data_IF_626134669627
#
_entry.id   IF_626134669627
#
_cell.length_a   1.000
_cell.length_b   1.000
_cell.length_c   1.000
_cell.angle_alpha   90.00
_cell.angle_beta   90.00
_cell.angle_gamma   90.00
#
_symmetry.space_group_name_H-M   'P 1'
#
loop_
_entity.id
_entity.type
_entity.pdbx_description
1 polymer ?
#
# COMPACT_ATOMS: atom_id res chain seq x y z
N UNK A 1 11.53 -11.27 -29.89
CA UNK A 1 10.47 -11.73 -30.09
C UNK A 1 9.91 -10.59 -28.67
N UNK A 2 8.69 -10.03 -29.31
CA UNK A 2 7.56 -8.98 -29.13
C UNK A 2 6.22 -9.63 -28.45
N UNK A 3 5.99 -9.37 -27.00
CA UNK A 3 4.75 -9.13 -26.85
C UNK A 3 4.40 -8.04 -25.73
N UNK A 4 3.75 -7.46 -26.55
CA UNK A 4 2.77 -6.18 -26.20
C UNK A 4 2.58 -6.15 -24.48
N UNK A 5 3.60 -5.47 -23.98
CA UNK A 5 2.94 -4.83 -22.72
C UNK A 5 2.29 -3.26 -22.50
N UNK A 6 2.25 -2.85 -23.87
CA UNK A 6 1.57 -1.35 -24.06
C UNK A 6 0.87 -0.66 -23.62
N UNK A 7 -0.09 -1.87 -22.71
CA UNK A 7 -1.52 -1.68 -22.31
C UNK A 7 -1.94 -2.58 -21.21
N UNK A 8 -1.23 -3.27 -20.48
CA UNK A 8 -1.43 -4.19 -19.37
C UNK A 8 -1.01 -3.75 -18.15
N UNK A 9 -1.70 -3.75 -17.41
CA UNK A 9 -1.70 -3.34 -15.69
C UNK A 9 -1.56 -4.37 -14.74
N UNK A 10 -0.99 -5.03 -14.19
CA UNK A 10 -1.19 -5.89 -13.18
C UNK A 10 -0.99 -5.43 -12.13
N UNK A 11 -2.34 -5.86 -11.14
CA UNK A 11 -2.12 -5.74 -9.73
C UNK A 11 -1.79 -6.95 -9.11
N UNK A 12 -0.93 -7.32 -8.30
CA UNK A 12 -0.95 -8.52 -7.05
C UNK A 12 -0.89 -7.82 -5.67
N UNK A 13 -1.30 -8.63 -4.72
CA UNK A 13 -0.56 -8.39 -3.34
C UNK A 13 -0.41 -9.59 -2.69
N UNK A 14 1.15 -9.81 -1.96
CA UNK A 14 1.47 -10.65 -0.76
C UNK A 14 1.77 -10.27 0.14
N UNK A 15 1.54 -11.39 1.15
CA UNK A 15 1.50 -11.04 2.70
C UNK A 15 3.20 -11.17 2.70
N UNK A 16 3.70 -10.56 3.90
CA UNK A 16 4.99 -10.49 4.31
C UNK A 16 5.36 -11.23 5.40
N UNK A 17 5.10 -12.75 5.36
CA UNK A 17 5.85 -13.94 6.36
C UNK A 17 7.26 -13.77 6.06
N UNK A 18 8.10 -13.20 7.38
CA UNK A 18 9.12 -13.27 6.77
C UNK A 18 10.20 -14.69 6.85
N UNK A 19 9.34 -15.93 5.89
CA UNK A 19 9.94 -17.09 5.69
C UNK A 19 9.05 -17.93 4.52
N UNK A 20 10.11 -16.75 2.87
CA UNK A 20 10.38 -17.83 2.08
C UNK A 20 9.24 -17.84 0.89
N UNK A 21 8.79 -17.43 0.09
CA UNK A 21 8.32 -17.25 -0.73
C UNK A 21 7.60 -16.43 -0.88
N UNK A 22 7.32 -15.03 -1.98
CA UNK A 22 6.03 -14.20 -1.67
C UNK A 22 4.63 -15.23 -2.62
N UNK A 23 3.88 -15.30 -2.07
CA UNK A 23 2.46 -15.65 -2.76
C UNK A 23 1.71 -14.75 -2.68
N UNK A 24 0.91 -14.39 -3.89
CA UNK A 24 0.14 -13.48 -4.49
C UNK A 24 -1.40 -13.98 -3.86
N UNK A 25 -1.38 -13.40 -2.42
CA UNK A 25 -2.99 -13.45 -2.00
C UNK A 25 -4.00 -12.79 -2.86
N UNK A 26 -3.38 -12.20 -3.87
CA UNK A 26 -4.28 -11.57 -4.97
C UNK A 26 -3.88 -11.25 -5.93
N UNK A 27 -4.45 -11.49 -7.09
CA UNK A 27 -3.42 -10.92 -8.70
C UNK A 27 -4.80 -10.91 -9.62
N UNK A 28 -4.59 -10.00 -10.42
CA UNK A 28 -5.58 -9.01 -11.25
C UNK A 28 -4.84 -8.94 -12.64
N UNK A 29 -4.92 -9.00 -13.98
CA UNK A 29 -4.53 -8.47 -14.76
C UNK A 29 -5.34 -7.19 -15.51
N UNK A 30 -5.80 -6.51 -16.20
CA UNK A 30 -6.45 -4.78 -16.46
C UNK A 30 -5.58 -4.94 -17.55
N UNK A 31 -6.94 -4.54 -18.50
CA UNK A 31 -6.21 -3.68 -20.30
C UNK A 31 -6.74 -2.20 -20.22
N UNK A 32 -5.89 -1.27 -20.66
CA UNK A 32 -5.99 -0.12 -20.76
C UNK A 32 -6.53 0.21 -19.91
N UNK A 33 -6.18 0.19 -18.38
CA UNK A 33 -6.35 1.11 -16.91
C UNK A 33 -5.77 1.91 -17.11
N UNK A 34 -6.94 3.34 -16.55
CA UNK A 34 -6.50 4.47 -16.35
C UNK A 34 -5.91 4.54 -15.01
N UNK A 35 -4.31 5.57 -15.17
CA UNK A 35 -3.77 5.28 -13.94
C UNK A 35 -5.07 6.09 -12.62
N UNK A 36 -4.88 5.25 -11.42
CA UNK A 36 -5.61 5.49 -10.14
C UNK A 36 -4.73 6.67 -9.54
N UNK A 37 -4.91 7.73 -9.92
CA UNK A 37 -4.62 9.09 -9.57
C UNK A 37 -5.22 9.63 -8.96
N UNK A 38 -7.07 9.85 -9.42
CA UNK A 38 -8.05 10.14 -8.94
C UNK A 38 -9.07 8.79 -8.26
N UNK A 39 -9.39 9.58 -7.69
CA UNK A 39 -11.05 8.47 -6.74
C UNK A 39 -11.66 7.59 -7.98
N UNK A 40 -12.22 8.46 -9.05
CA UNK A 40 -12.76 7.96 -10.01
C UNK A 40 -12.31 6.67 -10.60
N UNK A 41 -10.84 6.45 -11.01
CA UNK A 41 -10.17 5.81 -11.05
C UNK A 41 -9.11 4.52 -10.44
N UNK A 42 -9.71 4.49 -9.28
CA UNK A 42 -9.29 3.55 -8.05
C UNK A 42 -9.59 2.41 -8.20
N UNK A 43 -8.42 1.36 -8.21
CA UNK A 43 -8.81 -0.24 -8.44
C UNK A 43 -9.50 -0.43 -7.30
N UNK A 44 -11.12 -1.38 -6.96
CA UNK A 44 -11.54 -1.70 -5.82
C UNK A 44 -10.68 -3.25 -5.98
N UNK A 45 -10.55 -3.36 -4.33
CA UNK A 45 -10.00 -4.65 -4.15
C UNK A 45 -10.98 -5.15 -2.83
N UNK A 46 -11.66 -6.73 -3.24
CA UNK A 46 -12.55 -6.88 -2.10
C UNK A 46 -12.15 -6.94 -0.47
N UNK A 47 -12.44 -6.39 0.32
CA UNK A 47 -12.06 -6.93 1.60
C UNK A 47 -12.11 -8.41 1.75
N UNK A 48 -12.71 -9.13 1.01
CA UNK A 48 -12.84 -10.25 1.73
C UNK A 48 -11.07 -10.83 0.80
N UNK A 49 -9.97 -10.69 0.24
CA UNK A 49 -9.16 -10.83 -0.23
C UNK A 49 -8.01 -10.65 1.01
N UNK A 50 -8.09 -9.63 1.82
CA UNK A 50 -7.51 -9.57 3.21
C UNK A 50 -8.31 -10.46 4.35
N UNK A 51 -7.32 -11.63 4.54
CA UNK A 51 -7.53 -12.73 5.30
C UNK A 51 -7.78 -12.42 6.90
N UNK A 52 -6.51 -12.12 7.27
CA UNK A 52 -5.88 -11.14 8.57
C UNK A 52 -4.97 -9.92 8.18
N UNK A 53 -5.09 -9.81 10.07
CA UNK A 53 -4.91 -8.03 10.26
C UNK A 53 -2.79 -8.45 9.79
N UNK A 54 -1.95 -8.31 8.93
CA UNK A 54 -0.96 -8.70 7.86
C UNK A 54 -0.52 -7.52 7.83
N UNK A 55 0.52 -7.47 7.37
CA UNK A 55 1.04 -6.18 6.45
C UNK A 55 1.15 -6.85 4.94
N UNK A 56 0.72 -6.10 4.21
CA UNK A 56 0.40 -6.61 2.23
C UNK A 56 1.41 -5.49 2.44
N UNK A 57 1.72 -5.95 0.91
CA UNK A 57 2.52 -5.41 -0.13
C UNK A 57 1.33 -5.29 -1.21
N UNK A 58 1.12 -4.41 -1.60
CA UNK A 58 0.03 -3.87 -2.87
C UNK A 58 1.26 -3.45 -3.96
N UNK A 59 1.10 -4.20 -5.05
CA UNK A 59 2.16 -4.08 -6.50
C UNK A 59 1.04 -4.11 -7.53
N UNK A 60 1.56 -2.34 -8.30
CA UNK A 60 1.29 -1.73 -9.10
C UNK A 60 2.17 -2.47 -10.57
N UNK A 61 2.02 -3.04 -11.05
CA UNK A 61 2.75 -3.15 -12.38
C UNK A 61 2.51 -2.57 -13.88
N UNK A 62 2.56 -1.93 -14.30
CA UNK A 62 2.66 -1.15 -15.35
C UNK A 62 4.20 -1.02 -16.66
N UNK A 63 4.40 -0.03 -17.21
CA UNK A 63 5.36 0.20 -17.72
C UNK A 63 6.86 0.32 -16.21
N UNK A 64 5.88 0.62 -15.43
CA UNK A 64 6.65 1.20 -13.74
C UNK A 64 6.30 0.22 -13.06
N UNK A 65 7.02 0.16 -12.02
CA UNK A 65 6.46 -1.06 -10.72
C UNK A 65 6.29 0.35 -9.69
N UNK A 66 4.89 0.31 -8.80
CA UNK A 66 4.56 0.90 -7.55
C UNK A 66 4.14 -0.01 -6.70
N UNK A 67 5.05 -0.06 -5.58
CA UNK A 67 4.65 -0.45 -3.99
C UNK A 67 4.33 0.46 -3.08
N UNK A 68 3.16 -0.08 -2.28
CA UNK A 68 2.59 0.37 -1.41
C UNK A 68 2.78 -0.69 -0.30
N UNK A 69 2.88 -0.59 0.85
CA UNK A 69 3.18 -1.59 1.81
C UNK A 69 1.77 -1.12 2.88
N UNK A 70 0.97 -1.85 2.84
CA UNK A 70 -0.52 -1.36 3.99
C UNK A 70 -0.50 -2.53 5.02
N UNK A 71 -1.41 -2.21 6.08
CA UNK A 71 -1.95 -2.92 7.50
C UNK A 71 -3.29 -2.94 6.92
N UNK A 72 -3.45 -4.07 6.78
CA UNK A 72 -5.21 -3.95 6.99
C UNK A 72 -5.78 -4.91 8.14
N UNK A 73 -6.51 -4.41 8.95
CA UNK A 73 -6.96 -5.01 10.35
C UNK A 73 -8.91 -5.25 9.67
N UNK A 74 -9.42 -5.84 10.78
CA UNK A 74 -10.82 -6.02 10.37
C UNK A 74 -11.14 -5.63 11.87
N UNK A 75 -11.98 -4.95 12.49
CA UNK A 75 -12.92 -4.59 13.98
C UNK A 75 -13.69 -6.08 14.07
N UNK A 76 -13.79 -6.00 15.23
CA UNK A 76 -15.39 -7.15 15.54
C UNK A 76 -16.78 -6.77 14.90
N UNK A 77 -16.51 -5.84 14.38
CA UNK A 77 -17.98 -5.25 14.10
C UNK A 77 -17.96 -5.47 12.27
N UNK A 78 -17.10 -5.95 11.52
CA UNK A 78 -16.28 -6.83 10.50
C UNK A 78 -16.07 -5.55 9.16
N UNK A 79 -15.88 -3.86 10.31
CA UNK A 79 -15.13 -3.13 9.58
C UNK A 79 -13.48 -3.30 9.06
N UNK A 80 -13.33 -2.78 7.95
CA UNK A 80 -11.88 -2.57 7.44
C UNK A 80 -11.26 -1.63 7.73
N UNK A 81 -10.07 -1.26 8.60
CA UNK A 81 -9.26 0.19 8.92
C UNK A 81 -7.59 -0.60 8.18
N UNK A 82 -7.62 0.69 8.25
CA UNK A 82 -6.12 0.56 7.33
C UNK A 82 -5.14 0.86 8.85
N UNK A 83 -3.70 0.48 9.27
CA UNK A 83 -3.42 0.64 10.31
C UNK A 83 -2.00 0.84 10.40
N UNK A 84 -1.21 1.39 10.88
CA UNK A 84 0.35 1.46 10.83
C UNK A 84 1.32 0.46 10.27
N UNK A 85 2.03 0.65 9.76
CA UNK A 85 3.04 -0.24 9.28
C UNK A 85 4.51 -0.18 10.25
N UNK A 86 4.57 -1.39 11.42
CA UNK A 86 5.97 -1.22 12.26
C UNK A 86 6.88 -2.19 11.67
N UNK A 87 8.30 -1.86 11.99
CA UNK A 87 9.32 -2.78 12.16
C UNK A 87 9.68 -2.86 13.39
N UNK A 88 10.28 -4.46 13.85
CA UNK A 88 11.67 -4.58 14.91
C UNK A 88 12.26 -5.83 14.79
N UNK A 89 12.98 -5.67 15.07
CA UNK A 89 14.49 -6.47 15.03
C UNK A 89 13.82 -8.15 15.29
N UNK A 90 12.93 -8.06 16.34
CA UNK A 90 12.29 -9.68 16.52
C UNK A 90 11.60 -10.26 15.56
N UNK A 91 10.66 -9.13 15.51
CA UNK A 91 9.01 -9.39 14.78
C UNK A 91 8.95 -9.24 13.88
N UNK A 92 10.29 -8.51 12.85
CA UNK A 92 10.21 -8.22 11.57
C UNK A 92 8.97 -6.97 11.05
N UNK A 93 8.65 -7.23 10.25
CA UNK A 93 7.64 -6.13 9.69
C UNK A 93 5.88 -6.69 10.20
N UNK A 94 5.60 -6.23 10.71
CA UNK A 94 4.20 -6.21 11.57
C UNK A 94 3.37 -5.13 11.83
N UNK A 95 1.91 -5.08 11.86
CA UNK A 95 1.02 -4.41 11.94
C UNK A 95 0.93 -3.63 13.60
N UNK A 96 1.08 -2.25 13.52
CA UNK A 96 0.46 -1.86 14.66
C UNK A 96 -0.94 -1.06 15.04
N UNK A 97 -1.03 -0.76 15.84
CA UNK A 97 -2.46 -0.63 16.34
C UNK A 97 -2.98 0.40 16.11
N UNK A 98 -2.82 1.96 15.85
CA UNK A 98 -2.81 3.19 15.32
C UNK A 98 -3.72 3.14 13.37
N UNK A 99 -4.60 4.01 14.02
CA UNK A 99 -4.95 3.78 12.58
C UNK A 99 -3.99 5.02 11.50
N UNK A 100 -4.15 4.34 10.51
CA UNK A 100 -3.41 4.96 9.11
C UNK A 100 -3.71 5.45 8.08
N UNK A 101 -3.85 6.89 7.54
CA UNK A 101 -4.51 7.14 6.11
C UNK A 101 -3.33 7.04 5.34
N UNK A 102 -3.15 6.23 4.34
CA UNK A 102 -1.89 5.60 3.72
C UNK A 102 -2.36 6.38 2.27
N UNK A 103 -3.84 7.44 2.14
CA UNK A 103 -4.21 7.85 1.14
C UNK A 103 -3.24 9.55 1.12
N UNK A 104 -2.98 9.52 2.79
CA UNK A 104 -2.57 11.26 2.85
C UNK A 104 -1.51 11.72 2.31
N UNK A 105 -1.23 13.11 1.73
CA UNK A 105 -0.44 13.86 1.82
C UNK A 105 0.64 14.62 2.90
N UNK A 106 0.15 13.62 4.20
CA UNK A 106 0.96 13.52 5.63
C UNK A 106 2.38 14.09 5.60
N UNK A 107 3.14 12.91 5.03
CA UNK A 107 4.38 13.46 4.51
C UNK A 107 5.19 14.34 4.13
N UNK A 108 4.08 15.32 3.18
CA UNK A 108 4.17 16.38 2.70
C UNK A 108 3.90 17.57 3.69
N UNK A 109 3.36 17.62 4.64
CA UNK A 109 2.10 18.13 5.49
C UNK A 109 3.64 17.87 6.41
N UNK A 110 4.25 17.14 6.54
CA UNK A 110 5.09 17.32 7.49
C UNK A 110 6.74 17.70 7.59
N UNK A 111 7.02 17.19 6.17
CA UNK A 111 7.95 18.03 5.19
C UNK A 111 7.71 19.55 5.71
N UNK A 112 6.50 19.77 4.70
CA UNK A 112 6.34 21.32 5.21
C UNK A 112 6.17 21.87 6.35
N UNK A 113 5.98 21.33 7.29
CA UNK A 113 5.83 21.73 8.70
C UNK A 113 7.58 21.60 9.00
N UNK A 114 8.16 20.70 8.56
CA UNK A 114 9.46 20.58 9.18
C UNK A 114 10.32 22.01 8.14
N UNK A 115 10.38 22.56 7.53
CA UNK A 115 10.37 23.82 6.62
C UNK A 115 10.34 24.62 7.05
N UNK A 116 8.76 25.10 7.44
CA UNK A 116 8.19 25.71 8.27
C UNK A 116 9.16 26.57 9.59
N UNK A 117 9.54 25.38 10.23
CA UNK A 117 10.17 25.15 11.67
C UNK A 117 11.87 25.33 11.63
N UNK A 118 12.64 25.00 10.56
CA UNK A 118 13.62 25.20 10.12
C UNK A 118 14.08 27.09 9.59
N UNK A 119 13.31 27.54 8.69
CA UNK A 119 12.99 28.78 8.52
C UNK A 119 12.46 29.89 9.78
N UNK A 120 12.12 29.57 10.53
CA UNK A 120 12.00 29.85 11.37
C UNK A 120 12.97 30.39 13.22
N UNK A 121 13.62 29.02 12.58
CA UNK A 121 14.47 28.98 13.75
C UNK A 121 15.90 29.43 12.35
N UNK A 122 16.05 30.24 11.55
CA UNK A 122 17.10 30.48 10.71
C UNK A 122 17.08 32.17 10.84
N UNK A 123 15.62 32.15 10.85
CA UNK A 123 15.55 34.26 10.89
C UNK A 123 15.05 33.93 12.66
#
# INVERSE_FOLDING_TARGET
MTIAYENQTLIYMGKVDGINTFHDSYSKTYLNLKMPIIEENCIKIKPSEFKEPFPYDVILETNQSYTQRICVNRTAEGKTVLLDTKADLEKGIYCGTNQYDYSSNGLWTKLKNLYYWLINFLN
#
